data_IF_569505389965
#
_entry.id   IF_569505389965
#
_cell.length_a   1.000
_cell.length_b   1.000
_cell.length_c   1.000
_cell.angle_alpha   90.00
_cell.angle_beta   90.00
_cell.angle_gamma   90.00
#
_symmetry.space_group_name_H-M   'P 1'
#
loop_
_entity.id
_entity.type
_entity.pdbx_description
1 polymer ?
#
# COMPACT_ATOMS: atom_id res chain seq x y z
N UNK A 1 -15.14 -7.27 0.95
CA UNK A 1 -14.11 -6.24 0.43
C UNK A 1 -14.34 -4.76 1.65
N UNK A 2 -13.36 -3.97 2.36
CA UNK A 2 -13.31 -3.13 2.98
C UNK A 2 -13.38 -1.76 2.15
N UNK A 3 -14.65 -1.13 2.58
CA UNK A 3 -15.01 0.14 1.13
C UNK A 3 -14.59 1.35 2.09
N UNK A 4 -13.68 2.42 1.68
CA UNK A 4 -13.18 3.46 2.04
C UNK A 4 -14.02 3.93 2.85
N UNK A 5 -13.93 4.30 4.48
CA UNK A 5 -14.41 5.26 4.90
C UNK A 5 -14.21 5.15 6.36
N UNK A 6 -14.73 5.68 7.79
CA UNK A 6 -14.60 5.17 8.61
C UNK A 6 -14.95 4.21 9.56
N UNK A 7 -14.19 3.51 9.77
CA UNK A 7 -14.71 2.17 10.50
C UNK A 7 -14.53 2.73 12.34
N UNK A 8 -15.66 2.43 13.47
CA UNK A 8 -15.51 1.95 14.14
C UNK A 8 -14.56 1.14 15.15
N UNK A 9 -13.45 1.81 16.62
CA UNK A 9 -12.67 0.55 16.78
C UNK A 9 -13.60 0.30 18.12
N UNK A 10 -13.15 -1.30 18.39
CA UNK A 10 -13.42 -1.64 19.75
C UNK A 10 -12.36 -2.52 20.45
N UNK A 11 -11.69 -2.37 21.70
CA UNK A 11 -11.39 -3.20 22.12
C UNK A 11 -12.06 -4.66 23.12
N UNK A 12 -11.32 -5.55 23.07
CA UNK A 12 -12.43 -6.51 24.50
C UNK A 12 -10.76 -6.91 25.31
N UNK A 13 -11.24 -6.79 26.33
CA UNK A 13 -10.48 -7.60 27.48
C UNK A 13 -11.45 -7.89 28.53
N UNK A 14 -11.06 -9.38 29.20
CA UNK A 14 -11.60 -10.00 29.62
C UNK A 14 -13.10 -10.21 29.21
N UNK A 15 -13.60 -10.66 27.86
CA UNK A 15 -15.11 -10.81 27.65
C UNK A 15 -15.57 -9.04 28.13
N UNK A 16 -15.19 -7.93 28.16
CA UNK A 16 -15.77 -6.88 28.51
C UNK A 16 -15.11 -6.42 26.84
N UNK A 17 -16.21 -5.41 26.31
CA UNK A 17 -16.10 -5.03 24.85
C UNK A 17 -15.87 -3.26 25.17
N UNK A 18 -15.13 -2.64 24.93
CA UNK A 18 -15.19 -1.03 24.91
C UNK A 18 -14.97 -0.42 23.44
N UNK A 19 -15.47 0.62 23.22
CA UNK A 19 -15.85 1.02 22.26
C UNK A 19 -15.18 2.43 22.03
N UNK A 20 -14.53 2.96 21.11
CA UNK A 20 -13.94 4.17 21.17
C UNK A 20 -14.92 4.94 20.13
N UNK A 21 -15.47 6.24 21.42
CA UNK A 21 -16.75 7.14 21.51
C UNK A 21 -16.36 8.54 20.26
N UNK A 22 -15.08 8.35 19.87
CA UNK A 22 -14.64 9.47 19.18
C UNK A 22 -13.44 9.36 18.23
N UNK A 23 -12.72 7.62 18.43
CA UNK A 23 -11.81 7.06 17.37
C UNK A 23 -12.34 6.38 16.43
N UNK A 24 -11.92 6.68 15.01
CA UNK A 24 -12.00 5.72 14.08
C UNK A 24 -10.69 5.28 13.39
N UNK A 25 -10.91 4.32 12.57
CA UNK A 25 -9.81 3.84 12.03
C UNK A 25 -10.23 4.42 10.11
N UNK A 26 -9.68 5.14 10.01
CA UNK A 26 -9.73 5.67 8.12
C UNK A 26 -9.36 4.48 7.49
N UNK A 27 -10.33 3.58 6.60
CA UNK A 27 -9.98 3.15 5.65
C UNK A 27 -9.17 4.13 4.27
N UNK A 28 -8.35 3.94 3.50
CA UNK A 28 -8.32 4.73 2.74
C UNK A 28 -8.28 4.10 1.10
N UNK A 29 -8.07 4.74 0.18
CA UNK A 29 -8.50 3.99 -1.54
C UNK A 29 -7.04 3.44 -1.67
N UNK A 30 -7.42 2.12 -2.01
CA UNK A 30 -5.84 0.97 -2.72
C UNK A 30 -5.01 1.90 -3.74
N UNK A 31 -3.93 1.36 -3.23
CA UNK A 31 -2.42 2.47 -4.52
C UNK A 31 -3.20 1.62 -5.39
N UNK A 32 -2.86 2.39 -6.82
CA UNK A 32 -3.10 1.83 -8.04
C UNK A 32 -1.64 2.89 -9.24
N UNK A 33 -1.34 1.64 -9.71
CA UNK A 33 -0.48 1.94 -10.36
C UNK A 33 -0.60 1.83 -11.84
N UNK A 34 -0.05 3.23 -12.48
CA UNK A 34 -0.67 3.34 -13.93
C UNK A 34 0.38 3.42 -14.87
N UNK A 35 1.84 3.13 -14.62
CA UNK A 35 2.60 3.52 -15.10
C UNK A 35 4.60 3.63 -14.66
N UNK A 36 5.11 3.04 -14.89
CA UNK A 36 6.58 2.72 -14.38
C UNK A 36 7.45 2.99 -15.49
N UNK A 37 8.83 4.00 -15.24
CA UNK A 37 9.30 4.48 -16.02
C UNK A 37 10.89 4.74 -15.41
N UNK A 38 12.38 4.21 -16.05
CA UNK A 38 11.99 3.49 -16.86
C UNK A 38 11.70 1.71 -16.90
N UNK A 39 11.02 0.66 -17.67
CA UNK A 39 10.25 -0.44 -17.58
C UNK A 39 11.50 -1.40 -17.31
N UNK A 40 13.26 -0.74 -17.68
CA UNK A 40 14.19 -1.68 -17.50
C UNK A 40 15.20 -1.04 -17.17
N UNK A 41 16.04 -2.07 -16.02
CA UNK A 41 17.25 -1.83 -15.26
C UNK A 41 18.21 -2.86 -15.65
N UNK A 42 19.69 -2.52 -15.55
CA UNK A 42 20.49 -3.68 -15.28
C UNK A 42 20.15 -4.32 -13.86
N UNK A 43 20.44 -5.75 -13.78
CA UNK A 43 20.38 -6.45 -12.31
C UNK A 43 20.83 -6.24 -11.32
N UNK A 44 21.80 -5.42 -11.81
CA UNK A 44 22.99 -4.51 -10.34
C UNK A 44 21.96 -3.50 -9.76
N UNK A 45 20.70 -2.97 -10.63
CA UNK A 45 20.27 -1.98 -10.15
C UNK A 45 21.13 -0.20 -10.72
N UNK A 46 20.44 0.57 -9.53
CA UNK A 46 21.72 1.69 -9.67
C UNK A 46 20.65 3.04 -10.16
N UNK A 47 19.67 2.34 -11.03
CA UNK A 47 18.61 3.41 -11.65
C UNK A 47 17.50 4.05 -11.23
N UNK A 48 17.19 5.42 -11.37
CA UNK A 48 16.23 6.60 -10.88
C UNK A 48 15.12 5.83 -11.35
N UNK A 49 13.50 4.74 -10.87
CA UNK A 49 12.71 4.62 -11.33
C UNK A 49 11.61 5.71 -11.14
N UNK A 50 10.97 5.88 -11.91
CA UNK A 50 9.68 7.52 -11.58
C UNK A 50 8.21 6.33 -11.58
N UNK A 51 7.24 5.75 -10.41
CA UNK A 51 6.13 4.95 -10.60
C UNK A 51 5.24 6.29 -10.71
N UNK A 52 4.21 6.18 -11.54
CA UNK A 52 2.94 7.14 -11.75
C UNK A 52 1.53 6.41 -11.57
N UNK A 53 0.53 6.91 -10.49
CA UNK A 53 -0.01 6.18 -10.44
C UNK A 53 -1.25 6.71 -9.42
N UNK A 54 -2.23 6.31 -8.68
CA UNK A 54 -3.35 7.04 -7.29
C UNK A 54 -2.40 6.62 -6.55
N UNK A 55 -2.95 7.28 -5.45
CA UNK A 55 -3.15 6.73 -3.87
C UNK A 55 -1.80 5.39 -3.75
N UNK A 56 -0.61 6.37 -3.75
CA UNK A 56 0.57 5.50 -4.18
C UNK A 56 1.21 5.82 -2.46
N UNK A 57 0.98 7.24 -2.06
CA UNK A 57 1.05 7.61 -0.61
C UNK A 57 0.44 6.55 0.63
N UNK A 58 -0.69 5.91 -0.12
CA UNK A 58 -1.28 5.16 1.22
C UNK A 58 -0.72 3.72 1.14
N UNK A 59 0.22 3.47 0.87
CA UNK A 59 0.46 2.21 0.99
C UNK A 59 1.79 2.51 2.31
N UNK A 60 1.71 1.16 2.94
CA UNK A 60 2.47 1.22 4.20
C UNK A 60 3.88 0.98 4.24
N UNK A 61 4.38 0.09 3.12
CA UNK A 61 5.39 -0.64 2.44
C UNK A 61 5.87 -0.68 0.62
N UNK A 62 6.49 0.05 0.26
CA UNK A 62 6.75 -0.13 -0.86
C UNK A 62 7.77 -1.13 -0.99
N UNK A 63 7.42 -2.21 -2.17
CA UNK A 63 8.64 -3.29 -2.24
C UNK A 63 8.86 -3.14 -3.88
N UNK A 64 9.37 -2.94 -4.69
CA UNK A 64 9.48 -3.00 -6.02
C UNK A 64 10.92 -4.26 -6.51
N UNK A 65 9.89 -5.50 -7.46
CA UNK A 65 10.69 -6.47 -7.84
C UNK A 65 10.81 -6.19 -9.45
N UNK A 66 12.21 -6.55 -9.83
CA UNK A 66 12.30 -6.32 -10.97
C UNK A 66 12.63 -7.84 -11.47
N UNK A 67 11.77 -8.51 -12.75
CA UNK A 67 11.93 -9.90 -13.27
C UNK A 67 12.88 -10.05 -13.98
N UNK A 68 14.14 -10.71 -13.75
CA UNK A 68 15.19 -11.03 -14.97
C UNK A 68 14.72 -11.42 -16.04
N UNK A 69 14.51 -10.86 -16.95
CA UNK A 69 14.52 -11.39 -18.34
C UNK A 69 15.85 -12.39 -18.51
N UNK A 70 15.79 -13.84 -18.85
CA UNK A 70 16.99 -14.58 -18.78
C UNK A 70 17.07 -14.09 -20.69
N UNK A 71 17.54 -13.65 -21.17
CA UNK A 71 17.71 -13.46 -22.58
C UNK A 71 19.58 -13.92 -22.45
N UNK A 72 19.06 -15.75 -23.01
CA UNK A 72 20.46 -16.63 -23.16
C UNK A 72 21.40 -16.52 -22.89
#
# INVERSE_FOLDING_TARGET
METKGAASISVTIDEQTFKAASQFFSYLENPEINDISPNKSMSSGGIKLTIAGKYLNNAHAIRIEMLENSST
#
